data_IF_766454801048
#
_entry.id   IF_766454801048
#
_cell.length_a   1.000
_cell.length_b   1.000
_cell.length_c   1.000
_cell.angle_alpha   90.00
_cell.angle_beta   90.00
_cell.angle_gamma   90.00
#
_symmetry.space_group_name_H-M   'P 1'
#
loop_
_entity.id
_entity.type
_entity.pdbx_description
1 polymer ?
#
# COMPACT_ATOMS: atom_id res chain seq x y z
N UNK A 1 26.12 -25.31 35.64
CA UNK A 1 25.91 -24.75 33.69
C UNK A 1 24.51 -25.27 33.79
N UNK A 2 24.01 -23.79 33.09
CA UNK A 2 22.60 -23.39 32.78
C UNK A 2 23.19 -22.72 31.64
N UNK A 3 21.62 -23.08 30.67
CA UNK A 3 21.71 -22.55 28.66
C UNK A 3 21.69 -21.26 28.91
N UNK A 4 21.78 -20.69 28.07
CA UNK A 4 21.71 -19.05 27.67
C UNK A 4 20.39 -18.98 27.30
N UNK A 5 19.72 -17.96 28.03
CA UNK A 5 18.50 -17.01 27.83
C UNK A 5 18.42 -15.90 26.29
N UNK A 6 18.07 -16.19 25.48
CA UNK A 6 18.05 -15.33 23.85
C UNK A 6 16.52 -14.51 24.87
N UNK A 7 17.43 -12.88 24.65
CA UNK A 7 15.76 -12.52 24.69
C UNK A 7 15.05 -12.09 23.48
N UNK A 8 13.69 -12.70 23.42
CA UNK A 8 13.10 -12.61 22.10
C UNK A 8 12.94 -10.90 22.26
N UNK A 9 12.51 -9.82 21.73
CA UNK A 9 11.55 -8.53 22.34
C UNK A 9 10.42 -8.84 21.62
N UNK A 10 9.99 -8.27 22.78
CA UNK A 10 7.87 -8.37 22.36
C UNK A 10 7.24 -8.11 21.11
N UNK A 11 6.79 -9.34 20.40
CA UNK A 11 6.04 -8.61 19.44
C UNK A 11 4.51 -7.72 20.30
N UNK A 12 3.76 -6.61 19.78
CA UNK A 12 2.86 -6.31 20.17
C UNK A 12 1.89 -6.77 18.82
N UNK A 13 0.67 -7.77 19.77
CA UNK A 13 -0.17 -8.23 19.18
C UNK A 13 -1.22 -7.12 19.26
N UNK A 14 -1.53 -6.75 18.24
CA UNK A 14 -2.85 -6.08 18.14
C UNK A 14 -4.07 -7.21 17.39
N UNK A 15 -5.18 -6.94 17.85
CA UNK A 15 -6.28 -8.51 17.41
C UNK A 15 -6.54 -8.00 15.40
N UNK A 16 -6.38 -9.12 14.92
CA UNK A 16 -6.51 -9.39 13.51
C UNK A 16 -5.75 -8.64 12.38
N UNK A 17 -4.17 -8.69 12.25
CA UNK A 17 -2.97 -8.20 11.61
C UNK A 17 -2.71 -9.53 10.75
N UNK A 18 -2.28 -9.32 9.51
CA UNK A 18 -2.54 -10.77 8.83
C UNK A 18 -0.95 -11.46 9.36
N UNK A 19 -0.74 -11.99 10.14
CA UNK A 19 0.45 -13.03 9.96
C UNK A 19 1.54 -13.51 8.69
N UNK A 20 2.56 -12.43 9.26
CA UNK A 20 3.86 -12.51 8.42
C UNK A 20 4.70 -13.82 8.24
N UNK A 21 4.61 -14.66 7.24
CA UNK A 21 5.56 -16.00 7.14
C UNK A 21 7.39 -15.18 6.87
N UNK A 22 7.90 -16.01 7.30
CA UNK A 22 9.53 -16.20 7.40
C UNK A 22 9.79 -15.87 5.53
N UNK A 23 9.08 -15.95 4.60
CA UNK A 23 8.88 -15.48 3.25
C UNK A 23 8.79 -14.35 2.94
N UNK A 24 8.55 -13.69 3.86
CA UNK A 24 7.82 -12.16 3.44
C UNK A 24 6.40 -12.19 2.29
N UNK A 25 6.04 -13.09 2.50
CA UNK A 25 4.78 -13.67 1.47
C UNK A 25 3.43 -13.29 2.62
N UNK A 26 2.63 -12.20 2.99
CA UNK A 26 1.16 -12.23 3.53
C UNK A 26 0.84 -13.56 3.19
N UNK A 27 0.04 -14.26 3.99
CA UNK A 27 -0.85 -15.31 4.21
C UNK A 27 -1.69 -14.63 3.56
N UNK A 28 -2.91 -15.63 2.64
CA UNK A 28 -3.68 -15.33 1.65
C UNK A 28 -4.91 -14.52 1.86
N UNK A 29 -5.17 -13.81 3.25
CA UNK A 29 -5.73 -12.99 4.03
C UNK A 29 -5.21 -11.48 4.75
N UNK A 30 -4.11 -10.64 4.01
CA UNK A 30 -4.12 -9.42 4.34
C UNK A 30 -5.37 -8.47 4.22
N UNK A 31 -5.77 -7.75 5.29
CA UNK A 31 -6.81 -6.80 5.06
C UNK A 31 -6.39 -5.31 4.09
N UNK A 32 -6.78 -5.07 3.58
CA UNK A 32 -6.65 -4.42 2.39
C UNK A 32 -7.09 -2.81 1.86
N UNK A 33 -6.18 -2.02 2.00
CA UNK A 33 -6.48 -0.53 2.16
C UNK A 33 -6.26 0.10 0.54
N UNK A 34 -7.73 0.36 0.05
CA UNK A 34 -7.52 1.04 -1.79
C UNK A 34 -7.40 2.58 -1.22
N UNK A 35 -6.60 3.04 -1.38
CA UNK A 35 -6.16 4.40 -1.45
C UNK A 35 -6.21 5.25 -2.34
N UNK A 36 -7.63 5.93 -3.10
CA UNK A 36 -7.55 7.17 -3.96
C UNK A 36 -7.03 8.15 -3.56
N UNK A 37 -6.71 8.99 -4.56
CA UNK A 37 -5.58 10.31 -4.10
C UNK A 37 -5.25 10.85 -5.60
N UNK A 38 -4.69 12.55 -5.62
CA UNK A 38 -4.20 12.80 -6.78
C UNK A 38 -2.92 12.17 -7.28
N UNK A 39 -3.20 12.05 -8.57
CA UNK A 39 -1.86 11.80 -9.14
C UNK A 39 -1.02 12.56 -9.92
N UNK A 40 -1.59 14.14 -9.48
CA UNK A 40 -1.22 15.22 -9.53
C UNK A 40 -0.35 15.69 -8.61
N UNK A 41 0.67 16.81 -8.90
CA UNK A 41 1.71 17.27 -7.82
C UNK A 41 1.08 18.44 -7.72
N UNK A 42 -0.35 18.82 -8.26
CA UNK A 42 -1.05 20.06 -8.23
C UNK A 42 -1.81 20.08 -6.88
N UNK A 43 -1.42 19.53 -5.55
CA UNK A 43 -1.98 19.70 -4.12
C UNK A 43 -1.11 20.37 -3.05
N UNK A 44 -2.08 21.21 -2.58
CA UNK A 44 -1.30 21.81 -1.37
C UNK A 44 -0.11 20.41 -0.73
N UNK A 45 1.47 21.22 -0.42
CA UNK A 45 2.32 20.31 -0.17
C UNK A 45 2.03 20.09 1.35
N UNK A 46 1.11 20.47 2.22
CA UNK A 46 0.70 19.91 3.56
C UNK A 46 0.42 18.64 3.79
N UNK A 47 -0.35 17.70 2.47
CA UNK A 47 -1.14 16.76 2.46
C UNK A 47 -0.36 15.84 2.24
N UNK A 48 1.28 16.32 1.82
CA UNK A 48 1.77 15.44 1.05
C UNK A 48 2.30 14.33 2.25
N UNK A 49 2.72 15.10 3.58
CA UNK A 49 3.44 14.10 4.91
C UNK A 49 2.11 13.15 5.14
N UNK A 50 0.63 14.36 5.13
CA UNK A 50 -0.21 13.03 5.79
C UNK A 50 -0.88 11.76 4.67
N UNK A 51 -0.42 11.67 3.30
CA UNK A 51 -0.30 10.79 2.54
C UNK A 51 0.80 9.68 2.08
N UNK A 52 2.33 10.06 3.09
CA UNK A 52 3.16 9.04 2.90
C UNK A 52 2.64 8.55 4.39
N UNK A 53 2.64 9.65 5.26
CA UNK A 53 1.97 8.74 6.85
C UNK A 53 0.81 7.78 6.69
N UNK A 54 -0.30 7.85 6.13
CA UNK A 54 -1.18 7.03 5.82
C UNK A 54 -0.35 5.92 4.76
N UNK A 55 0.39 5.48 4.35
CA UNK A 55 0.82 4.59 3.70
C UNK A 55 1.71 3.45 4.27
N UNK A 56 2.57 4.47 5.08
CA UNK A 56 3.47 4.05 6.14
C UNK A 56 2.52 3.17 7.44
N UNK A 57 1.34 3.80 7.85
CA UNK A 57 0.35 3.67 9.06
C UNK A 57 -0.30 1.89 8.55
N UNK A 58 -1.03 1.45 6.80
CA UNK A 58 -1.35 1.08 6.68
C UNK A 58 -0.05 -0.21 6.41
N UNK A 59 1.06 0.06 6.53
CA UNK A 59 1.95 -1.31 6.37
C UNK A 59 2.41 -2.01 7.50
N UNK A 60 2.49 -0.59 8.62
CA UNK A 60 3.06 -0.77 9.93
C UNK A 60 2.06 -1.38 10.41
N UNK A 61 0.45 -1.70 10.17
CA UNK A 61 -0.47 -2.70 10.90
C UNK A 61 -0.73 -4.34 10.13
N UNK A 62 0.39 -4.20 9.47
CA UNK A 62 0.38 -5.64 8.32
C UNK A 62 -0.74 -5.29 7.42
N UNK A 63 -1.16 -4.10 7.12
CA UNK A 63 -2.28 -4.51 6.09
C UNK A 63 -1.58 -4.04 4.39
N UNK A 64 -2.50 -4.87 3.38
CA UNK A 64 -2.04 -4.30 2.13
C UNK A 64 -2.27 -2.96 1.76
N UNK A 65 -1.28 -2.25 0.84
CA UNK A 65 -2.02 -0.94 0.35
C UNK A 65 -2.17 -1.10 -1.09
N UNK A 66 -3.40 -0.96 -1.93
CA UNK A 66 -3.78 -0.78 -3.25
C UNK A 66 -4.23 0.72 -3.47
N UNK A 67 -3.62 0.82 -4.91
CA UNK A 67 -4.23 2.35 -5.61
C UNK A 67 -3.95 2.29 -6.80
N UNK A 68 -3.94 3.36 -7.64
CA UNK A 68 -3.85 3.69 -8.90
C UNK A 68 -2.55 3.58 -9.86
N UNK A 69 -1.34 3.24 -9.35
CA UNK A 69 -0.23 2.77 -9.76
C UNK A 69 0.49 3.90 -9.98
N UNK A 70 0.33 5.37 -9.69
CA UNK A 70 0.79 6.49 -9.69
C UNK A 70 2.00 6.47 -8.68
N UNK A 71 3.53 7.60 -9.57
CA UNK A 71 4.72 7.36 -9.57
C UNK A 71 4.39 9.53 -8.54
N UNK A 72 4.00 9.83 -9.26
CA UNK A 72 3.60 11.34 -8.71
C UNK A 72 2.27 11.86 -7.62
N UNK A 73 2.38 12.62 -7.46
CA UNK A 73 1.13 13.27 -6.35
C UNK A 73 1.03 12.97 -4.69
N UNK A 74 0.07 12.58 -4.36
CA UNK A 74 0.02 12.02 -3.06
C UNK A 74 -0.55 10.45 -3.41
N UNK A 75 -0.86 9.64 -4.56
CA UNK A 75 -0.80 8.39 -4.69
C UNK A 75 1.06 8.09 -4.50
N UNK A 76 2.01 8.54 -5.18
CA UNK A 76 3.33 8.44 -5.05
C UNK A 76 3.69 8.64 -3.63
N UNK A 77 3.30 9.45 -2.74
CA UNK A 77 3.62 9.48 -1.81
C UNK A 77 3.40 8.56 -0.78
N UNK A 78 1.92 8.07 -1.07
CA UNK A 78 1.14 6.94 -0.12
C UNK A 78 1.99 5.75 -0.61
N UNK A 79 2.29 5.43 -1.87
CA UNK A 79 3.45 4.55 -2.85
C UNK A 79 4.55 4.47 -2.05
N UNK A 80 5.48 5.64 -1.50
CA UNK A 80 6.58 5.81 -0.95
C UNK A 80 6.39 5.15 0.43
N UNK A 81 5.57 6.09 1.49
CA UNK A 81 5.23 5.64 2.83
C UNK A 81 5.17 4.15 3.00
N UNK A 82 4.20 3.22 2.30
CA UNK A 82 4.08 2.08 2.85
C UNK A 82 5.43 1.20 2.55
N UNK A 83 5.62 1.75 1.11
CA UNK A 83 7.43 0.74 1.01
C UNK A 83 8.38 1.08 1.56
N UNK A 84 8.63 2.50 1.89
CA UNK A 84 9.63 2.85 3.29
C UNK A 84 9.63 1.70 4.71
N UNK A 85 8.06 1.59 5.04
CA UNK A 85 7.93 1.02 5.94
C UNK A 85 8.21 -0.28 5.93
N UNK A 86 8.54 -1.14 4.64
CA UNK A 86 8.12 -2.72 4.17
C UNK A 86 6.91 -3.27 4.19
N UNK A 87 6.20 -2.43 4.14
CA UNK A 87 4.47 -3.38 3.29
C UNK A 87 4.17 -3.53 2.42
N UNK A 88 3.27 -4.53 1.58
CA UNK A 88 3.06 -4.57 0.64
C UNK A 88 1.95 -3.61 0.06
N UNK A 89 3.05 -2.83 -1.48
CA UNK A 89 1.68 -1.95 -2.30
C UNK A 89 1.80 -2.80 -3.88
N UNK A 90 0.25 -2.61 -3.87
CA UNK A 90 0.38 -2.98 -5.55
C UNK A 90 -0.65 -1.98 -5.86
N UNK A 91 -1.13 -2.31 -7.31
CA UNK A 91 -2.01 -1.23 -8.18
C UNK A 91 -2.67 -1.50 -9.30
N UNK A 92 -3.95 -1.52 -9.41
CA UNK A 92 -5.02 -1.29 -10.53
C UNK A 92 -4.17 -0.55 -11.68
N UNK A 93 -4.16 -0.37 -12.83
CA UNK A 93 -3.69 1.06 -13.55
C UNK A 93 -4.01 0.68 -14.92
N UNK A 94 -4.41 1.87 -15.67
CA UNK A 94 -5.33 1.52 -17.05
C UNK A 94 -3.83 1.07 -17.95
N UNK A 95 -4.21 0.68 -19.02
CA UNK A 95 -3.00 0.60 -19.90
C UNK A 95 -2.26 1.53 -20.07
N UNK A 96 -3.35 2.55 -20.76
CA UNK A 96 -2.96 3.58 -21.72
C UNK A 96 -1.88 4.43 -20.47
N UNK A 97 -1.84 4.30 -19.02
CA UNK A 97 -0.52 4.73 -18.33
C UNK A 97 0.17 4.01 -17.87
N UNK A 98 0.58 2.88 -18.48
CA UNK A 98 1.56 1.97 -18.60
C UNK A 98 2.80 2.68 -18.81
N UNK A 99 4.12 2.02 -17.94
CA UNK A 99 5.33 3.24 -18.54
C UNK A 99 5.78 4.08 -18.27
N UNK A 100 4.30 5.56 -18.48
CA UNK A 100 4.82 6.55 -18.11
C UNK A 100 4.81 7.31 -16.69
N UNK A 101 4.31 6.75 -15.74
CA UNK A 101 4.25 7.43 -14.34
C UNK A 101 3.89 6.23 -13.58
N UNK A 102 4.41 5.16 -13.48
CA UNK A 102 4.29 4.34 -12.51
C UNK A 102 5.25 3.75 -11.64
N UNK A 103 4.98 2.99 -10.36
CA UNK A 103 6.02 3.50 -9.31
C UNK A 103 6.89 1.66 -9.79
N UNK A 104 8.17 1.61 -9.75
CA UNK A 104 8.89 0.39 -10.14
C UNK A 104 9.18 -0.07 -8.69
N UNK A 105 8.82 0.29 -7.38
CA UNK A 105 8.37 -0.61 -6.27
C UNK A 105 7.30 -1.17 -6.13
N UNK A 106 6.42 -1.52 -7.01
CA UNK A 106 5.39 -2.38 -6.55
C UNK A 106 5.32 -3.11 -6.68
N UNK A 107 4.83 -4.32 -5.94
CA UNK A 107 4.68 -5.86 -5.67
C UNK A 107 4.04 -6.35 -7.01
N UNK A 108 2.73 -5.95 -7.37
CA UNK A 108 1.83 -6.69 -8.04
C UNK A 108 1.38 -5.20 -8.75
N UNK A 109 0.98 -5.40 -10.11
CA UNK A 109 0.33 -4.31 -11.16
C UNK A 109 -0.35 -5.02 -12.08
N UNK A 110 -1.81 -5.06 -11.58
CA UNK A 110 -3.01 -5.67 -12.50
C UNK A 110 -3.11 -4.34 -13.16
N UNK A 111 -3.79 -5.28 -14.55
CA UNK A 111 -4.17 -3.47 -16.00
C UNK A 111 -5.00 -4.21 -16.31
N UNK A 112 -6.10 -2.64 -16.12
CA UNK A 112 -7.46 -2.53 -16.82
C UNK A 112 -7.69 -2.27 -18.08
N UNK A 113 -8.26 -2.81 -19.10
CA UNK A 113 -8.38 -1.75 -20.04
C UNK A 113 -8.94 -0.99 -20.13
N UNK A 114 -9.52 -0.10 -19.16
CA UNK A 114 -10.53 0.64 -19.56
C UNK A 114 -10.88 1.56 -18.30
N UNK A 115 -11.66 2.90 -17.80
CA UNK A 115 -12.20 2.98 -16.74
C UNK A 115 -12.88 2.60 -15.29
N UNK A 116 -14.04 1.96 -15.68
CA UNK A 116 -15.16 1.09 -15.31
C UNK A 116 -14.24 0.02 -14.75
N UNK A 117 -13.62 -0.99 -15.49
CA UNK A 117 -12.69 -2.24 -15.32
C UNK A 117 -11.90 -1.95 -13.93
N UNK A 118 -11.35 -0.82 -14.21
CA UNK A 118 -9.95 -0.20 -13.35
C UNK A 118 -10.82 0.25 -12.02
N UNK A 119 -11.82 0.68 -12.19
CA UNK A 119 -12.33 1.24 -10.65
C UNK A 119 -13.02 0.35 -9.77
N UNK A 120 -13.22 -0.84 -10.76
CA UNK A 120 -13.86 -2.12 -10.27
C UNK A 120 -12.79 -3.24 -9.74
N UNK A 121 -11.78 -3.09 -9.93
CA UNK A 121 -11.01 -3.63 -9.59
C UNK A 121 -10.46 -3.09 -8.43
N UNK A 122 -9.82 -1.69 -8.26
CA UNK A 122 -9.78 -1.14 -6.88
C UNK A 122 -10.90 -1.14 -5.72
N UNK A 123 -12.12 -1.38 -5.99
CA UNK A 123 -13.33 -1.25 -5.09
C UNK A 123 -13.13 -3.01 -4.99
N UNK A 124 -13.14 -4.12 -6.12
CA UNK A 124 -13.01 -5.15 -5.28
C UNK A 124 -11.73 -5.74 -4.20
N UNK A 125 -10.66 -5.29 -4.29
CA UNK A 125 -9.77 -5.47 -3.81
C UNK A 125 -9.33 -5.08 -2.77
N UNK A 126 -10.66 -4.17 -2.10
CA UNK A 126 -10.35 -3.18 -1.03
C UNK A 126 -10.97 -4.05 0.01
N UNK A 127 -10.60 -4.19 1.46
CA UNK A 127 -11.71 -4.31 2.55
C UNK A 127 -11.94 -2.73 3.11
N UNK A 128 -11.27 -1.82 2.99
CA UNK A 128 -11.50 -0.32 3.43
C UNK A 128 -10.85 0.70 2.29
N UNK A 129 -11.81 1.56 2.40
CA UNK A 129 -11.46 2.71 0.95
C UNK A 129 -10.75 3.80 1.87
N UNK A 130 -9.77 4.61 1.14
CA UNK A 130 -9.44 5.88 2.15
C UNK A 130 -9.23 6.95 0.92
N UNK A 131 -10.10 7.84 0.64
CA UNK A 131 -9.79 8.82 0.21
C UNK A 131 -9.07 10.26 0.27
N UNK A 132 -7.82 10.80 -0.39
CA UNK A 132 -7.30 11.72 -0.06
C UNK A 132 -7.51 12.62 -1.14
N UNK A 133 -7.12 13.99 -0.65
CA UNK A 133 -7.72 15.23 -2.00
C UNK A 133 -6.86 14.94 -3.26
N UNK A 134 -7.61 15.27 -4.14
CA UNK A 134 -7.33 15.42 -5.59
C UNK A 134 -8.49 15.03 -6.63
#
# INVERSE_FOLDING_TARGET
>A
MVPPQSSAAAVLSGPDGPSVDEKGILGEAAFTVTVYAASSSHVHKEHFDAAFRLGKLIAESGWRQVNGGGLTGLMGAATEGGIAAGGVVDAVILEMFLNTNMSTKLRNVEVAADMPTRKQGLFDAADAIVTLPG
#
